data_IF_917336566364
#
_entry.id   IF_917336566364
#
_cell.length_a   1.000
_cell.length_b   1.000
_cell.length_c   1.000
_cell.angle_alpha   90.00
_cell.angle_beta   90.00
_cell.angle_gamma   90.00
#
_symmetry.space_group_name_H-M   'P 1'
#
loop_
_entity.id
_entity.type
_entity.pdbx_description
1 polymer ?
#
# COMPACT_ATOMS: atom_id res chain seq x y z
N UNK A 1 -35.12 27.49 40.79
CA UNK A 1 -35.23 27.13 39.37
C UNK A 1 -34.19 27.72 38.29
N UNK A 2 -33.09 27.25 37.82
CA UNK A 2 -32.33 27.36 36.61
C UNK A 2 -31.71 25.61 36.30
N UNK A 3 -31.92 25.11 35.18
CA UNK A 3 -31.98 24.30 34.70
C UNK A 3 -30.12 24.57 34.67
N UNK A 4 -29.43 23.19 35.05
CA UNK A 4 -28.32 22.90 34.42
C UNK A 4 -28.56 22.15 33.41
N UNK A 5 -27.39 22.45 32.58
CA UNK A 5 -27.12 22.16 30.74
C UNK A 5 -26.75 20.71 30.78
N UNK A 6 -27.90 19.95 30.17
CA UNK A 6 -27.33 18.84 29.88
C UNK A 6 -25.53 18.69 28.94
N UNK A 7 -24.59 18.30 29.76
CA UNK A 7 -23.67 18.61 29.22
C UNK A 7 -23.88 16.80 28.08
N UNK A 8 -23.80 17.22 26.81
CA UNK A 8 -24.18 16.05 25.47
C UNK A 8 -22.79 14.80 25.64
N UNK A 9 -22.50 14.86 26.56
CA UNK A 9 -21.24 13.56 26.80
C UNK A 9 -21.81 12.37 26.12
N UNK A 10 -21.41 12.06 24.91
CA UNK A 10 -21.33 10.36 24.59
C UNK A 10 -21.12 9.26 25.83
N UNK A 11 -21.44 8.85 26.33
CA UNK A 11 -21.44 7.80 27.22
C UNK A 11 -19.82 7.19 26.67
N UNK A 12 -18.90 6.89 27.78
CA UNK A 12 -17.74 6.32 27.37
C UNK A 12 -17.88 4.96 27.19
N UNK A 13 -17.23 4.38 26.10
CA UNK A 13 -17.49 3.34 25.32
C UNK A 13 -16.93 2.41 26.76
N UNK A 14 -17.79 0.67 26.84
CA UNK A 14 -17.44 0.02 27.75
C UNK A 14 -15.90 -0.76 27.66
N UNK A 15 -14.94 -1.26 28.70
CA UNK A 15 -13.87 -1.91 28.41
C UNK A 15 -14.20 -3.30 26.86
N UNK A 16 -15.24 -4.20 27.37
CA UNK A 16 -15.58 -4.74 26.22
C UNK A 16 -15.67 -4.45 25.03
N UNK A 17 -16.24 -3.43 24.48
CA UNK A 17 -15.80 -2.62 23.00
C UNK A 17 -14.59 -1.98 22.95
N UNK A 18 -13.67 -1.62 23.66
CA UNK A 18 -12.49 -1.48 23.35
C UNK A 18 -11.44 -2.47 23.43
N UNK A 19 -12.02 -3.59 23.83
CA UNK A 19 -11.28 -5.15 24.14
C UNK A 19 -11.29 -5.44 22.44
N UNK A 20 -12.80 -5.28 21.81
CA UNK A 20 -12.69 -6.01 20.74
C UNK A 20 -12.54 -5.16 19.35
N UNK A 21 -12.28 -4.12 19.80
CA UNK A 21 -11.13 -2.85 18.86
C UNK A 21 -10.24 -3.08 18.80
N UNK A 22 -9.47 -3.60 19.73
CA UNK A 22 -7.93 -3.68 19.84
C UNK A 22 -7.88 -5.15 19.48
N UNK A 23 -8.52 -6.15 19.59
CA UNK A 23 -8.67 -7.50 19.10
C UNK A 23 -8.47 -6.94 17.62
N UNK A 24 -9.65 -6.71 17.07
CA UNK A 24 -9.94 -6.23 15.31
C UNK A 24 -8.53 -5.46 14.81
N UNK A 25 -8.10 -4.44 15.72
CA UNK A 25 -6.54 -3.56 15.00
C UNK A 25 -5.60 -4.76 14.73
N UNK A 26 -5.54 -5.47 15.66
CA UNK A 26 -4.24 -6.15 15.79
C UNK A 26 -4.63 -7.71 14.83
N UNK A 27 -5.84 -7.69 14.50
CA UNK A 27 -5.91 -8.72 13.30
C UNK A 27 -5.70 -8.12 11.75
N UNK A 28 -6.11 -6.82 11.62
CA UNK A 28 -5.65 -5.94 10.79
C UNK A 28 -4.50 -5.82 10.36
N UNK A 29 -3.41 -5.75 11.32
CA UNK A 29 -1.94 -5.59 11.40
C UNK A 29 -1.39 -6.65 11.39
N UNK A 30 -1.92 -7.78 11.50
CA UNK A 30 -0.95 -9.24 11.25
C UNK A 30 -0.78 -9.31 9.44
N UNK A 31 -1.16 -9.04 8.61
CA UNK A 31 -1.36 -8.74 7.79
C UNK A 31 -2.08 -10.38 7.13
N UNK A 32 -3.70 -9.70 6.28
CA UNK A 32 -4.49 -10.78 5.54
C UNK A 32 -3.93 -10.88 3.92
N UNK A 33 -4.40 -11.84 3.24
CA UNK A 33 -4.34 -11.81 1.72
C UNK A 33 -5.14 -10.65 1.21
N UNK A 34 -6.12 -10.01 1.78
CA UNK A 34 -6.94 -9.27 1.49
C UNK A 34 -7.39 -8.50 2.94
N UNK A 35 -7.91 -7.23 2.55
CA UNK A 35 -8.63 -5.89 3.44
C UNK A 35 -10.01 -5.97 2.33
N UNK A 36 -10.87 -5.99 3.44
CA UNK A 36 -12.42 -5.60 2.63
C UNK A 36 -13.04 -4.61 3.06
N UNK A 37 -14.21 -4.02 2.24
CA UNK A 37 -14.55 -2.47 2.38
C UNK A 37 -15.25 -2.49 3.83
N UNK A 38 -15.96 -3.78 4.47
CA UNK A 38 -16.76 -3.61 5.82
C UNK A 38 -15.57 -3.46 6.70
N UNK A 39 -13.75 -3.89 6.68
CA UNK A 39 -13.06 -4.01 7.64
C UNK A 39 -12.39 -2.72 7.81
N UNK A 40 -12.36 -1.87 6.61
CA UNK A 40 -11.58 -0.62 6.24
C UNK A 40 -12.83 0.26 6.88
N UNK A 41 -14.11 0.37 6.82
CA UNK A 41 -14.72 1.04 7.10
C UNK A 41 -15.23 0.87 8.57
N UNK A 42 -15.22 -0.40 9.29
CA UNK A 42 -14.97 -0.44 10.55
C UNK A 42 -13.48 0.29 11.16
N UNK A 43 -12.27 0.00 10.54
CA UNK A 43 -11.26 1.17 11.16
C UNK A 43 -11.71 2.62 10.99
N UNK A 44 -12.48 3.17 10.08
CA UNK A 44 -12.39 4.75 9.84
C UNK A 44 -13.50 4.72 11.50
N UNK A 45 -14.84 3.95 11.90
CA UNK A 45 -15.14 4.39 12.29
C UNK A 45 -14.15 4.08 14.05
N UNK A 46 -13.15 3.18 13.71
CA UNK A 46 -12.50 3.45 15.40
C UNK A 46 -11.52 4.51 15.37
N UNK A 47 -10.99 5.31 14.39
CA UNK A 47 -10.30 6.49 14.10
C UNK A 47 -11.64 7.89 14.38
N UNK A 48 -12.42 7.25 14.40
CA UNK A 48 -13.56 8.48 14.48
C UNK A 48 -13.87 8.46 15.98
N UNK A 49 -13.34 7.76 16.68
CA UNK A 49 -13.30 7.29 18.64
C UNK A 49 -12.13 8.51 18.74
N UNK A 50 -12.10 9.20 19.98
CA UNK A 50 -11.09 9.85 21.16
C UNK A 50 -11.04 9.27 21.83
N UNK A 51 -9.82 8.83 22.50
CA UNK A 51 -9.41 8.31 23.54
C UNK A 51 -8.37 9.06 24.66
N UNK A 52 -8.80 9.16 26.08
CA UNK A 52 -7.78 10.05 26.79
C UNK A 52 -6.61 8.99 27.46
N UNK A 53 -5.24 9.45 26.56
CA UNK A 53 -4.18 8.76 26.70
C UNK A 53 -3.08 9.87 27.61
N UNK A 54 -2.68 8.87 28.88
CA UNK A 54 -1.98 10.24 29.73
C UNK A 54 -2.45 11.66 29.94
N UNK A 55 -4.11 11.71 30.70
CA UNK A 55 -4.70 12.56 30.30
C UNK A 55 -4.86 13.92 29.53
N UNK A 56 -4.54 13.20 27.80
CA UNK A 56 -4.95 14.26 26.81
C UNK A 56 -5.85 13.30 26.15
N UNK A 57 -6.85 14.03 25.46
CA UNK A 57 -8.23 13.61 24.53
C UNK A 57 -6.91 13.33 23.16
N UNK A 58 -7.26 12.03 22.63
CA UNK A 58 -6.29 12.03 21.32
C UNK A 58 -6.90 11.12 20.54
N UNK A 59 -7.16 11.16 19.30
CA UNK A 59 -7.95 9.74 18.49
C UNK A 59 -6.84 8.44 18.49
N UNK A 60 -8.33 7.50 18.12
CA UNK A 60 -7.81 6.04 18.76
C UNK A 60 -6.49 5.88 18.05
N UNK A 61 -6.44 6.25 16.50
CA UNK A 61 -5.95 5.71 15.53
C UNK A 61 -5.41 6.90 14.81
N UNK A 62 -4.00 7.17 14.70
CA UNK A 62 -3.55 8.53 13.69
C UNK A 62 -4.17 8.27 12.54
N UNK A 63 -3.78 9.01 11.51
CA UNK A 63 -4.20 8.96 10.01
C UNK A 63 -3.33 8.02 9.42
N UNK A 64 -1.88 8.28 9.42
CA UNK A 64 -1.14 7.31 9.54
C UNK A 64 -0.92 5.56 9.57
N UNK A 65 -1.79 5.38 10.86
CA UNK A 65 -2.06 3.98 11.44
C UNK A 65 -3.29 3.54 10.50
N UNK A 66 -4.05 4.29 10.13
CA UNK A 66 -5.48 4.32 9.76
C UNK A 66 -4.74 4.09 8.05
N UNK A 67 -4.21 4.59 7.25
CA UNK A 67 -3.48 4.63 6.01
C UNK A 67 -2.69 3.26 5.65
N UNK A 68 -2.27 2.88 6.66
CA UNK A 68 -1.53 1.60 6.56
C UNK A 68 -1.88 0.18 7.32
N UNK A 69 -3.10 0.59 8.02
CA UNK A 69 -4.00 -0.32 8.23
C UNK A 69 -5.09 -1.23 7.10
N UNK A 70 -5.24 -0.36 6.62
CA UNK A 70 -6.27 0.02 5.12
C UNK A 70 -6.28 -0.41 3.96
N UNK A 71 -4.65 -0.70 3.82
CA UNK A 71 -4.14 -1.85 2.81
C UNK A 71 -4.79 -2.71 1.88
N UNK A 72 -5.30 -2.74 0.83
CA UNK A 72 -6.19 -3.65 0.92
C UNK A 72 -5.34 -5.05 0.35
N UNK A 73 -3.87 -5.34 -0.16
CA UNK A 73 -3.54 -6.43 -0.39
C UNK A 73 -1.86 -5.84 -0.63
N UNK A 74 -1.51 -7.13 -0.16
CA UNK A 74 0.18 -6.77 0.61
C UNK A 74 0.51 -5.82 1.49
N UNK A 75 1.46 -5.63 1.62
CA UNK A 75 1.81 -4.48 2.89
C UNK A 75 2.55 -2.95 3.03
N UNK A 76 2.36 -2.54 1.20
CA UNK A 76 3.20 -1.43 0.46
C UNK A 76 1.67 -0.70 0.64
N UNK A 77 1.63 0.62 0.87
CA UNK A 77 1.28 2.01 0.41
C UNK A 77 1.30 2.18 -0.80
N UNK A 78 0.88 2.96 -1.88
CA UNK A 78 0.92 3.52 -3.11
C UNK A 78 1.99 4.17 -3.24
N UNK A 79 2.64 5.07 -2.00
CA UNK A 79 3.69 5.89 -2.12
C UNK A 79 5.18 5.08 -1.94
N UNK A 80 5.31 3.94 -1.20
CA UNK A 80 5.94 3.05 -1.03
C UNK A 80 6.39 2.56 -2.38
N UNK A 81 5.08 1.74 -2.96
CA UNK A 81 5.18 0.64 -4.01
C UNK A 81 5.81 1.96 -5.30
N UNK A 82 5.13 2.92 -5.28
CA UNK A 82 5.75 3.98 -6.63
C UNK A 82 7.09 4.32 -6.15
N UNK A 83 7.81 4.18 -4.92
CA UNK A 83 9.60 3.89 -4.75
C UNK A 83 10.19 2.80 -4.96
N UNK A 84 9.52 1.73 -4.59
CA UNK A 84 9.77 0.44 -5.02
C UNK A 84 10.02 0.12 -6.86
N UNK A 85 8.66 0.83 -7.13
CA UNK A 85 8.68 0.59 -8.71
C UNK A 85 9.33 1.68 -9.56
N UNK A 86 10.19 2.48 -9.17
CA UNK A 86 10.99 2.70 -9.78
C UNK A 86 12.50 2.76 -10.01
N UNK A 87 12.90 1.63 -9.57
CA UNK A 87 13.99 0.27 -9.67
C UNK A 87 13.97 -0.12 -10.91
N UNK A 88 13.16 -0.19 -11.90
CA UNK A 88 12.87 -0.34 -13.51
C UNK A 88 13.70 0.95 -13.90
N UNK A 89 12.85 2.25 -13.05
CA UNK A 89 13.11 3.22 -14.59
C UNK A 89 14.72 3.70 -14.26
N UNK A 90 15.04 3.41 -12.60
CA UNK A 90 16.67 4.03 -12.25
C UNK A 90 17.51 3.04 -12.92
N UNK A 91 16.94 1.51 -12.84
CA UNK A 91 18.11 0.65 -13.81
C UNK A 91 18.32 0.80 -15.32
N UNK A 92 17.23 1.42 -16.34
CA UNK A 92 17.17 1.67 -17.61
C UNK A 92 18.16 3.26 -17.54
N UNK A 93 17.56 3.97 -16.25
CA UNK A 93 18.66 5.17 -16.64
C UNK A 93 20.34 4.71 -16.17
N UNK A 94 20.65 3.56 -15.46
CA UNK A 94 22.02 3.63 -15.49
C UNK A 94 22.53 2.67 -16.50
N UNK A 95 21.68 1.64 -17.09
CA UNK A 95 22.19 0.85 -18.24
C UNK A 95 22.55 1.56 -19.76
N UNK A 96 21.48 2.76 -19.80
CA UNK A 96 22.06 3.35 -20.75
C UNK A 96 22.95 3.93 -20.90
N UNK A 97 24.07 4.56 -20.05
CA UNK A 97 24.99 5.06 -19.54
C UNK A 97 26.15 4.11 -19.89
N UNK A 98 26.29 2.87 -20.06
CA UNK A 98 26.73 2.00 -20.74
C UNK A 98 27.32 2.19 -22.04
N UNK A 99 28.50 1.41 -22.25
CA UNK A 99 28.56 1.56 -23.62
C UNK A 99 28.56 -0.21 -23.98
N UNK A 100 27.67 -0.65 -24.46
CA UNK A 100 27.71 -2.43 -24.86
C UNK A 100 27.84 -2.85 -25.95
N UNK A 101 28.26 -3.62 -26.53
CA UNK A 101 28.32 -4.82 -27.61
C UNK A 101 26.96 -4.68 -28.62
N UNK A 102 27.40 -4.66 -29.95
CA UNK A 102 25.84 -4.85 -30.76
C UNK A 102 24.89 -5.49 -30.32
N UNK A 103 25.23 -7.11 -29.76
CA UNK A 103 24.24 -8.07 -29.22
C UNK A 103 23.67 -7.72 -28.10
N UNK A 104 24.30 -6.40 -27.54
CA UNK A 104 23.38 -6.36 -26.04
C UNK A 104 23.51 -4.62 -25.70
N UNK A 105 23.12 -4.20 -27.09
CA UNK A 105 22.58 -2.38 -26.97
C UNK A 105 21.31 -2.40 -26.23
N UNK A 106 20.49 -2.78 -26.81
CA UNK A 106 19.29 -3.26 -26.25
C UNK A 106 19.07 -3.99 -24.42
N UNK A 107 19.80 -4.42 -23.50
CA UNK A 107 19.63 -5.02 -22.53
C UNK A 107 18.87 -3.75 -22.16
N UNK A 108 18.68 -2.86 -21.36
CA UNK A 108 18.72 -1.42 -20.94
C UNK A 108 16.90 -1.46 -21.02
N UNK A 109 16.09 -1.77 -22.33
CA UNK A 109 15.14 -2.18 -22.66
C UNK A 109 14.69 -3.47 -21.88
N UNK A 110 15.35 -4.39 -22.32
CA UNK A 110 14.48 -5.84 -21.67
C UNK A 110 14.79 -5.72 -20.24
N UNK A 111 15.50 -5.15 -19.57
CA UNK A 111 16.25 -4.91 -17.89
C UNK A 111 14.90 -3.97 -17.79
N UNK A 112 14.80 -3.10 -18.24
CA UNK A 112 13.78 -1.86 -17.87
C UNK A 112 11.89 -2.57 -17.75
N UNK A 113 12.02 -2.87 -19.37
CA UNK A 113 10.59 -3.71 -19.40
C UNK A 113 10.22 -4.72 -18.86
N UNK A 114 10.69 -5.71 -17.91
CA UNK A 114 10.31 -6.63 -17.24
C UNK A 114 9.20 -6.45 -16.28
N UNK A 115 9.08 -5.76 -16.00
CA UNK A 115 8.06 -5.31 -14.67
C UNK A 115 6.18 -4.38 -16.05
N UNK A 116 6.62 -4.52 -17.33
CA UNK A 116 5.71 -4.08 -18.44
C UNK A 116 4.79 -4.97 -18.12
N UNK A 117 3.36 -5.13 -18.14
CA UNK A 117 2.31 -5.93 -18.71
C UNK A 117 1.90 -5.61 -19.82
N UNK A 118 1.17 -6.63 -20.26
CA UNK A 118 -0.08 -7.16 -21.57
C UNK A 118 -0.92 -5.62 -21.56
N UNK A 119 -1.79 -5.38 -20.66
CA UNK A 119 -2.63 -4.67 -20.52
C UNK A 119 -2.24 -3.16 -20.70
N UNK A 120 -0.68 -2.79 -20.37
CA UNK A 120 -0.14 -1.34 -19.92
C UNK A 120 -0.79 -0.92 -18.95
N UNK A 121 -0.88 -1.59 -17.74
CA UNK A 121 -0.60 -1.05 -15.97
C UNK A 121 0.20 -2.38 -15.28
N UNK A 122 1.49 -2.22 -16.35
CA UNK A 122 2.88 -2.15 -15.60
C UNK A 122 3.45 -0.32 -15.49
N UNK A 123 5.12 -1.09 -15.08
CA UNK A 123 5.58 -0.23 -15.12
C UNK A 123 7.20 -0.15 -15.68
N UNK A 124 8.63 1.18 -16.13
CA UNK A 124 7.75 1.94 -16.02
C UNK A 124 7.63 3.23 -16.76
N UNK A 125 7.36 2.85 -17.86
CA UNK A 125 6.62 2.90 -19.38
C UNK A 125 5.26 2.85 -19.97
N UNK A 126 4.69 2.11 -19.25
CA UNK A 126 2.99 1.53 -19.27
C UNK A 126 2.58 1.04 -20.44
N UNK A 127 4.13 0.49 -21.19
CA UNK A 127 3.78 -0.32 -22.33
C UNK A 127 3.06 -1.58 -23.03
N UNK A 128 2.24 -1.39 -23.68
CA UNK A 128 1.33 -2.44 -24.11
C UNK A 128 1.69 -3.72 -24.74
N UNK A 129 1.04 -4.92 -24.84
CA UNK A 129 2.03 -5.58 -25.31
C UNK A 129 2.72 -5.87 -26.56
N UNK A 130 1.84 -4.94 -27.88
CA UNK A 130 2.33 -5.05 -29.15
C UNK A 130 4.30 -4.14 -29.28
N UNK A 131 3.79 -2.82 -27.71
CA UNK A 131 4.76 -2.26 -27.62
C UNK A 131 6.50 -2.95 -26.84
N UNK A 132 6.15 -4.02 -26.31
CA UNK A 132 7.22 -4.81 -25.47
C UNK A 132 7.76 -5.72 -26.55
N UNK A 133 9.21 -5.62 -26.17
CA UNK A 133 10.24 -7.00 -26.97
C UNK A 133 9.80 -8.03 -26.46
N UNK A 134 10.19 -9.07 -27.40
CA UNK A 134 9.33 -10.52 -26.78
C UNK A 134 10.83 -10.84 -25.36
N UNK A 135 12.01 -10.45 -25.53
CA UNK A 135 12.96 -10.69 -24.79
C UNK A 135 12.66 -10.09 -23.53
N UNK A 136 12.13 -8.71 -23.25
CA UNK A 136 11.07 -8.37 -22.06
C UNK A 136 9.99 -9.52 -21.65
N UNK A 137 8.90 -9.35 -21.99
CA UNK A 137 7.91 -10.35 -21.89
C UNK A 137 8.62 -12.04 -21.27
N UNK A 138 10.15 -12.71 -21.88
CA UNK A 138 10.38 -13.79 -21.62
C UNK A 138 10.66 -12.94 -19.87
N UNK A 139 11.60 -12.33 -20.27
CA UNK A 139 12.44 -11.90 -18.52
C UNK A 139 11.60 -12.06 -17.51
N UNK A 140 10.07 -11.01 -17.37
CA UNK A 140 9.01 -10.57 -17.09
C UNK A 140 8.63 -12.39 -16.01
N UNK A 141 7.87 -12.85 -17.34
CA UNK A 141 7.61 -14.94 -17.16
C UNK A 141 8.87 -15.11 -16.23
N UNK A 142 10.04 -15.27 -16.66
CA UNK A 142 11.22 -16.00 -15.67
C UNK A 142 11.02 -15.07 -14.66
N UNK A 143 10.89 -14.18 -14.57
CA UNK A 143 11.33 -13.68 -13.16
C UNK A 143 9.87 -13.70 -12.02
N UNK A 144 8.67 -14.27 -12.26
CA UNK A 144 7.31 -14.56 -11.84
C UNK A 144 7.78 -15.84 -11.41
N UNK A 145 8.79 -16.51 -11.77
CA UNK A 145 8.76 -18.17 -11.70
C UNK A 145 9.96 -18.48 -10.98
N UNK A 146 10.88 -17.73 -10.48
CA UNK A 146 12.12 -18.02 -9.96
C UNK A 146 11.75 -16.91 -8.14
N UNK A 147 11.80 -17.82 -7.63
CA UNK A 147 11.12 -17.53 -5.85
C UNK A 147 12.94 -16.96 -5.52
#
# INVERSE_FOLDING_TARGET
>A
MKSLGESDETPPESTDQLNEDIAFITTCNTGGEFMEDVDIDRLKQIVAKQVRLDGEEVPALSEDELMNLSIRKGTLTNNERDVISNHAAVSIKMLSQLTFSKSLSRVAEYAGGHHEKLNGEGYPQGLKGDQLALQARILAVADVFEP
#
